data_IF_409865236848
#
_entry.id   IF_409865236848
#
_cell.length_a   1.000
_cell.length_b   1.000
_cell.length_c   1.000
_cell.angle_alpha   90.00
_cell.angle_beta   90.00
_cell.angle_gamma   90.00
#
_symmetry.space_group_name_H-M   'P 1'
#
loop_
_entity.id
_entity.type
_entity.pdbx_description
1 polymer ?
#
# COMPACT_ATOMS: atom_id res chain seq x y z
N UNK A 1 15.08 -13.38 13.09
CA UNK A 1 13.62 -13.90 13.59
C UNK A 1 13.29 -14.16 12.18
N UNK A 2 13.15 -15.42 12.08
CA UNK A 2 12.01 -15.40 10.23
C UNK A 2 10.80 -15.28 10.67
N UNK A 3 9.94 -14.49 9.63
CA UNK A 3 8.83 -14.08 9.63
C UNK A 3 8.02 -15.10 9.44
N UNK A 4 7.17 -15.78 10.55
CA UNK A 4 6.48 -17.08 10.52
C UNK A 4 5.22 -16.71 9.61
N UNK A 5 5.02 -15.75 9.11
CA UNK A 5 4.23 -15.70 7.80
C UNK A 5 4.31 -16.34 6.18
N UNK A 6 5.21 -16.48 6.26
CA UNK A 6 6.11 -17.00 5.08
C UNK A 6 6.01 -18.74 5.18
N UNK A 7 5.74 -19.24 6.47
CA UNK A 7 6.09 -20.69 6.68
C UNK A 7 4.91 -21.30 6.48
N UNK A 8 3.58 -20.80 5.90
CA UNK A 8 2.50 -21.59 5.98
C UNK A 8 2.31 -21.78 4.38
N UNK A 9 1.95 -23.08 3.90
CA UNK A 9 2.10 -23.45 2.97
C UNK A 9 0.84 -22.52 2.12
N UNK A 10 -0.07 -22.42 3.09
CA UNK A 10 -1.35 -21.27 1.94
C UNK A 10 -0.85 -20.08 1.73
N UNK A 11 0.26 -19.54 2.59
CA UNK A 11 0.57 -18.32 1.89
C UNK A 11 1.24 -17.98 0.71
N UNK A 12 2.35 -19.03 0.70
CA UNK A 12 3.17 -19.31 -0.56
C UNK A 12 2.28 -20.00 -1.41
N UNK A 13 1.26 -20.56 -1.74
CA UNK A 13 -0.05 -20.91 -2.45
C UNK A 13 -0.46 -20.07 -3.38
N UNK A 14 -0.77 -18.83 -2.20
CA UNK A 14 -1.79 -17.44 -2.61
C UNK A 14 -0.44 -16.10 -3.27
N UNK A 15 0.82 -16.01 -2.87
CA UNK A 15 1.14 -15.68 -3.45
C UNK A 15 1.91 -15.91 -4.75
N UNK A 16 1.93 -17.44 -5.31
CA UNK A 16 2.19 -18.21 -6.14
C UNK A 16 1.06 -17.38 -7.20
N UNK A 17 -0.28 -18.06 -6.49
CA UNK A 17 -1.39 -17.30 -7.68
C UNK A 17 -1.75 -15.98 -7.71
N UNK A 18 -1.05 -14.92 -6.87
CA UNK A 18 -1.31 -13.40 -7.03
C UNK A 18 0.30 -13.26 -7.98
N UNK A 19 0.87 -13.85 -8.06
CA UNK A 19 1.98 -13.21 -9.15
C UNK A 19 1.52 -13.95 -10.44
N UNK A 20 0.40 -15.09 -11.01
CA UNK A 20 0.57 -15.42 -11.98
C UNK A 20 -1.01 -14.89 -12.38
N UNK A 21 -2.31 -14.49 -11.58
CA UNK A 21 -3.00 -13.93 -12.00
C UNK A 21 -2.83 -12.46 -12.49
N UNK A 22 -2.10 -11.73 -11.83
CA UNK A 22 -2.08 -10.32 -11.74
C UNK A 22 -0.18 -9.38 -11.74
N UNK A 23 0.21 -10.13 -12.89
CA UNK A 23 1.61 -10.18 -12.90
C UNK A 23 2.37 -8.39 -13.28
N UNK A 24 0.97 -7.64 -13.49
CA UNK A 24 1.73 -6.47 -13.97
C UNK A 24 1.52 -5.45 -12.92
N UNK A 25 0.30 -5.71 -11.89
CA UNK A 25 0.02 -5.46 -10.36
C UNK A 25 1.05 -5.19 -9.29
N UNK A 26 0.63 -4.52 -8.76
CA UNK A 26 1.35 -4.76 -7.14
C UNK A 26 0.95 -6.01 -6.62
N UNK A 27 0.06 -6.61 -7.01
CA UNK A 27 0.11 -8.28 -6.27
C UNK A 27 0.66 -9.34 -6.39
N UNK A 28 1.60 -8.73 -7.49
CA UNK A 28 2.44 -9.93 -8.00
C UNK A 28 4.03 -9.49 -7.28
N UNK A 29 3.99 -8.69 -6.17
CA UNK A 29 5.03 -8.82 -5.42
C UNK A 29 4.63 -8.69 -3.76
N UNK A 30 5.79 -9.02 -3.41
CA UNK A 30 5.48 -9.79 -2.02
C UNK A 30 5.47 -8.14 -0.65
N UNK A 31 4.37 -7.94 -0.52
CA UNK A 31 4.32 -6.80 -0.23
C UNK A 31 5.01 -6.71 1.27
N UNK A 32 4.42 -7.52 1.78
CA UNK A 32 5.70 -7.88 3.57
C UNK A 32 7.14 -8.21 3.64
N UNK A 33 7.84 -7.92 1.72
CA UNK A 33 8.92 -8.12 2.06
C UNK A 33 9.25 -9.69 1.92
N UNK A 34 10.21 -9.64 0.80
CA UNK A 34 10.87 -11.38 0.54
C UNK A 34 12.39 -11.16 1.59
N UNK A 35 12.23 -11.86 2.95
CA UNK A 35 13.59 -12.24 3.52
C UNK A 35 14.77 -12.27 2.39
N UNK A 36 14.66 -12.74 1.63
CA UNK A 36 16.04 -12.50 0.72
C UNK A 36 16.22 -10.90 -0.06
N UNK A 37 15.12 -10.59 0.32
CA UNK A 37 15.54 -8.75 -0.12
C UNK A 37 15.55 -7.90 0.65
N UNK A 38 14.46 -8.33 2.45
CA UNK A 38 14.53 -7.22 3.17
C UNK A 38 15.71 -6.48 3.59
N UNK A 39 17.39 -6.94 3.38
CA UNK A 39 18.52 -6.15 3.98
C UNK A 39 18.76 -5.51 2.93
N UNK A 40 18.27 -5.42 1.51
CA UNK A 40 18.58 -4.92 0.96
C UNK A 40 17.54 -3.31 0.42
N UNK A 41 16.68 -3.25 1.08
CA UNK A 41 16.06 -1.70 1.54
C UNK A 41 16.98 -0.87 1.93
N UNK A 42 17.47 0.41 0.81
CA UNK A 42 18.08 1.30 1.47
C UNK A 42 17.33 2.55 2.49
N UNK A 43 17.91 3.21 3.15
CA UNK A 43 17.03 4.48 4.21
C UNK A 43 16.45 4.86 3.18
N UNK A 44 17.35 5.77 1.65
CA UNK A 44 16.04 6.22 1.29
C UNK A 44 15.21 6.11 0.60
N UNK A 45 15.21 4.18 -0.25
CA UNK A 45 13.97 3.94 -0.76
C UNK A 45 12.73 4.01 0.46
N UNK A 46 12.90 3.67 2.06
CA UNK A 46 12.36 3.72 2.93
C UNK A 46 11.73 4.99 2.90
N UNK A 47 12.62 6.09 2.69
CA UNK A 47 12.01 7.86 3.28
C UNK A 47 10.97 7.75 1.59
N UNK A 48 11.46 7.69 0.36
CA UNK A 48 10.74 7.65 -0.70
C UNK A 48 8.99 7.13 -0.66
N UNK A 49 9.16 5.82 -0.37
CA UNK A 49 8.05 5.01 -0.10
C UNK A 49 7.10 5.60 0.87
N UNK A 50 7.55 5.98 2.13
CA UNK A 50 6.74 6.52 3.07
C UNK A 50 6.16 7.95 2.50
N UNK A 51 7.15 9.08 1.94
CA UNK A 51 6.98 10.19 1.32
C UNK A 51 5.70 10.23 -0.30
N UNK A 52 5.61 9.22 -0.76
CA UNK A 52 4.69 8.34 -1.48
C UNK A 52 3.11 8.21 -1.11
N UNK A 53 2.89 7.79 0.08
CA UNK A 53 1.79 6.80 0.99
C UNK A 53 1.18 7.36 1.92
N UNK A 54 2.16 8.24 3.02
CA UNK A 54 1.61 8.16 4.45
C UNK A 54 1.55 9.64 4.93
N UNK A 55 2.49 10.85 4.33
CA UNK A 55 3.15 12.17 5.20
C UNK A 55 3.73 13.38 3.96
N UNK A 56 3.48 14.29 4.32
CA UNK A 56 3.48 15.15 2.79
C UNK A 56 4.19 16.28 2.87
N UNK A 57 4.24 17.14 1.50
CA UNK A 57 4.20 18.62 1.73
C UNK A 57 5.00 18.55 -0.12
N UNK A 58 5.54 17.72 -0.83
CA UNK A 58 6.32 18.03 -1.68
C UNK A 58 5.16 18.33 -2.85
N UNK A 59 4.77 19.30 -4.03
CA UNK A 59 3.55 19.61 -4.29
C UNK A 59 3.47 18.13 -5.67
N UNK A 60 3.69 16.93 -5.82
CA UNK A 60 3.66 16.00 -6.26
C UNK A 60 2.99 14.64 -5.37
N UNK A 61 2.87 14.74 -4.36
CA UNK A 61 2.80 13.44 -3.27
C UNK A 61 1.01 13.67 -3.00
N UNK A 62 0.67 12.25 -3.73
CA UNK A 62 -0.67 12.10 -3.93
C UNK A 62 -0.66 11.27 -1.88
N UNK A 63 -1.69 12.39 -1.76
CA UNK A 63 -2.66 11.12 -0.57
C UNK A 63 -3.93 10.62 -0.67
N UNK A 64 -3.76 9.52 0.28
CA UNK A 64 -4.66 8.67 -0.44
C UNK A 64 -4.97 7.51 1.16
N UNK A 65 -5.27 8.54 2.15
CA UNK A 65 -5.64 8.02 3.22
C UNK A 65 -7.14 7.83 3.60
N UNK A 66 -8.10 7.59 3.95
CA UNK A 66 -9.57 6.70 4.16
C UNK A 66 -9.68 6.98 5.95
N UNK A 67 -10.47 7.96 6.09
CA UNK A 67 -10.27 7.84 7.88
C UNK A 67 -11.68 7.08 8.19
N UNK A 68 -11.94 6.14 8.80
CA UNK A 68 -12.99 5.11 9.54
C UNK A 68 -13.01 5.59 10.84
N UNK A 69 -14.08 6.14 11.66
CA UNK A 69 -14.40 6.17 12.73
C UNK A 69 -16.17 5.27 13.29
N UNK A 70 -15.62 4.25 14.53
CA UNK A 70 -16.57 3.14 14.77
C UNK A 70 -17.19 3.88 16.60
N UNK A 71 -18.70 3.07 16.74
CA UNK A 71 -18.60 3.06 18.20
C UNK A 71 -19.74 4.08 18.22
N UNK A 72 -19.88 5.03 19.41
CA UNK A 72 -20.67 5.77 20.22
C UNK A 72 -20.35 7.17 20.53
N UNK A 73 -18.74 7.07 20.29
CA UNK A 73 -18.08 8.45 20.47
C UNK A 73 -18.43 9.59 19.45
N UNK A 74 -18.68 10.78 19.94
CA UNK A 74 -19.38 11.92 19.43
C UNK A 74 -18.50 12.14 18.25
N UNK A 75 -18.66 12.20 16.88
CA UNK A 75 -18.19 12.34 15.64
C UNK A 75 -17.42 13.57 15.49
N UNK A 76 -17.68 14.90 16.13
CA UNK A 76 -17.75 16.19 16.02
C UNK A 76 -16.40 16.24 16.38
N UNK A 77 -16.12 15.99 17.35
CA UNK A 77 -14.41 15.63 18.34
C UNK A 77 -13.70 15.31 16.84
N UNK A 78 -13.41 13.89 16.38
CA UNK A 78 -13.03 13.54 16.03
C UNK A 78 -12.84 14.11 14.40
N UNK A 79 -13.85 15.00 13.73
CA UNK A 79 -13.72 15.76 12.54
C UNK A 79 -13.28 17.01 12.97
N UNK A 80 -13.01 17.61 13.94
CA UNK A 80 -12.39 18.82 14.12
C UNK A 80 -11.01 18.77 14.86
N UNK A 81 -10.44 17.33 15.31
CA UNK A 81 -9.27 17.04 15.58
C UNK A 81 -8.25 16.46 14.03
N UNK A 82 -9.20 15.73 13.55
CA UNK A 82 -8.75 15.64 11.99
C UNK A 82 -8.72 16.88 11.19
N UNK A 83 -9.19 17.72 10.72
CA UNK A 83 -9.51 19.12 10.40
C UNK A 83 -8.38 19.93 10.51
N UNK A 84 -7.59 19.85 11.81
CA UNK A 84 -6.72 20.89 12.53
C UNK A 84 -5.93 20.25 12.16
N UNK A 85 -5.72 19.01 12.22
CA UNK A 85 -4.25 18.12 11.96
C UNK A 85 -3.72 18.07 10.44
N UNK A 86 -5.15 18.45 9.03
CA UNK A 86 -4.85 18.41 7.94
C UNK A 86 -4.60 19.69 7.23
N UNK A 87 -4.56 20.97 8.40
CA UNK A 87 -4.19 22.11 7.70
C UNK A 87 -2.89 22.51 7.26
N UNK A 88 -1.75 21.89 7.33
CA UNK A 88 -0.75 21.68 7.66
C UNK A 88 -0.56 21.40 5.84
N UNK A 89 -1.49 20.89 5.38
CA UNK A 89 -1.42 20.06 4.16
C UNK A 89 -2.39 20.41 3.05
N UNK A 90 -1.23 20.13 1.59
CA UNK A 90 -2.16 21.19 0.37
C UNK A 90 -2.93 19.67 -0.15
N UNK A 91 -4.06 19.67 -0.89
CA UNK A 91 -4.91 19.05 -1.76
C UNK A 91 -3.74 18.32 -3.19
N UNK A 92 -4.02 17.14 -3.32
CA UNK A 92 -3.37 16.96 -4.94
C UNK A 92 -4.20 15.76 -5.28
N UNK A 93 -4.04 15.97 -6.83
CA UNK A 93 -4.90 15.07 -7.58
C UNK A 93 -4.43 13.74 -7.62
N UNK A 94 -4.89 12.62 -7.00
CA UNK A 94 -4.64 11.43 -6.90
C UNK A 94 -4.45 10.46 -8.54
N UNK A 95 -2.52 10.18 -8.54
CA UNK A 95 -1.94 9.60 -9.53
C UNK A 95 -2.89 8.45 -9.88
N UNK A 96 -3.37 8.11 -11.55
CA UNK A 96 -3.73 7.57 -11.99
C UNK A 96 -3.70 6.24 -11.13
N UNK A 97 -4.58 5.38 -10.68
CA UNK A 97 -4.56 4.20 -10.19
C UNK A 97 -3.44 2.87 -10.75
N UNK A 98 -3.79 1.79 -10.29
CA UNK A 98 -2.55 0.44 -10.89
C UNK A 98 -3.45 0.16 -12.13
N UNK A 99 -2.56 -0.73 -12.59
CA UNK A 99 -2.23 -0.68 -14.44
C UNK A 99 -3.60 -1.94 -14.40
N UNK A 100 -4.35 -1.99 -15.03
CA UNK A 100 -5.41 -2.47 -15.47
C UNK A 100 -4.52 -3.75 -15.96
N UNK A 101 -5.21 -5.27 -15.65
CA UNK A 101 -4.88 -6.68 -16.24
C UNK A 101 -5.62 -7.06 -17.34
N UNK A 102 -4.59 -7.33 -18.38
CA UNK A 102 -5.37 -7.75 -19.47
C UNK A 102 -6.01 -9.10 -19.78
N UNK A 103 -6.98 -8.97 -19.91
CA UNK A 103 -7.72 -10.58 -20.52
C UNK A 103 -6.79 -11.61 -21.31
N UNK A 104 -6.56 -12.90 -20.54
CA UNK A 104 -6.00 -13.65 -20.94
C UNK A 104 -6.33 -14.20 -22.08
N UNK A 105 -5.44 -14.32 -23.50
CA UNK A 105 -5.79 -14.71 -24.70
C UNK A 105 -5.93 -16.32 -24.42
N UNK A 106 -5.36 -17.08 -23.74
CA UNK A 106 -5.37 -18.40 -23.35
C UNK A 106 -4.82 -18.89 -22.30
N UNK A 107 -5.46 -20.21 -21.34
CA UNK A 107 -5.32 -20.52 -20.13
C UNK A 107 -4.11 -20.53 -19.73
N UNK A 108 -2.94 -19.86 -18.85
CA UNK A 108 -1.92 -19.79 -18.06
C UNK A 108 -2.08 -20.93 -17.38
N UNK A 109 -1.32 -21.94 -17.14
CA UNK A 109 -1.39 -23.39 -16.72
C UNK A 109 0.02 -23.30 -15.44
#
# INVERSE_FOLDING_TARGET
MLSTSMATLMNILIEDQNNRLLPSHTYSVLSRGDPAHTTSLSHQQLQDAHAKRITPAMPDCVRNGRFSTYGHLPLESHMEFIDSSLVEFSQVEPSVGEPHEPCWKKPRS
#
